data_IF_956589736194
#
_entry.id   IF_956589736194
#
_cell.length_a   1.000
_cell.length_b   1.000
_cell.length_c   1.000
_cell.angle_alpha   90.00
_cell.angle_beta   90.00
_cell.angle_gamma   90.00
#
_symmetry.space_group_name_H-M   'P 1'
#
loop_
_entity.id
_entity.type
_entity.pdbx_description
1 polymer ?
#
# COMPACT_ATOMS: atom_id res chain seq x y z
N UNK A 1 27.28 -9.25 6.15
CA UNK A 1 28.45 -8.27 5.01
C UNK A 1 27.70 -7.03 5.35
N UNK A 2 28.26 -6.10 4.78
CA UNK A 2 27.45 -4.73 4.86
C UNK A 2 26.93 -4.50 3.54
N UNK A 3 25.38 -3.77 3.87
CA UNK A 3 24.59 -3.85 2.63
C UNK A 3 23.70 -3.07 2.39
N UNK A 4 23.27 -1.91 1.47
CA UNK A 4 22.36 -1.07 1.12
C UNK A 4 21.30 -2.01 1.12
N UNK A 5 20.22 -2.04 1.58
CA UNK A 5 18.79 -2.30 2.21
C UNK A 5 17.69 -1.70 1.01
N UNK A 6 17.04 -1.58 0.38
CA UNK A 6 16.30 -0.62 -0.16
C UNK A 6 15.06 -1.22 -0.19
N UNK A 7 13.81 -0.35 0.12
CA UNK A 7 12.54 -1.18 0.24
C UNK A 7 11.90 -0.21 -0.95
N UNK A 8 11.61 -0.83 -1.97
CA UNK A 8 10.71 -0.58 -3.52
C UNK A 8 9.21 -0.24 -2.87
N UNK A 9 9.19 0.99 -2.46
CA UNK A 9 7.41 1.39 -2.56
C UNK A 9 6.92 1.29 -3.67
N UNK A 10 5.50 0.73 -4.36
CA UNK A 10 4.95 1.46 -5.57
C UNK A 10 3.74 0.87 -5.84
N UNK A 11 2.75 1.51 -6.10
CA UNK A 11 1.49 0.87 -6.64
C UNK A 11 1.83 -0.25 -7.81
N UNK A 12 1.82 -1.48 -7.38
CA UNK A 12 1.56 -2.15 -8.26
C UNK A 12 0.76 -2.84 -9.61
N UNK A 13 -0.02 -1.37 -9.76
CA UNK A 13 -0.51 -2.14 -11.19
C UNK A 13 -0.16 -0.54 -12.23
N UNK A 14 0.07 0.47 -11.51
CA UNK A 14 0.66 1.42 -12.08
C UNK A 14 2.02 1.56 -12.62
N UNK A 15 2.96 0.45 -11.75
CA UNK A 15 4.30 0.51 -11.72
C UNK A 15 4.63 -0.52 -12.27
N UNK A 16 4.29 -1.25 -13.50
CA UNK A 16 4.73 -2.56 -13.98
C UNK A 16 6.11 -3.02 -14.94
N UNK A 17 5.86 -1.80 -15.82
CA UNK A 17 7.05 -1.82 -16.41
C UNK A 17 7.88 -0.84 -15.66
N UNK A 18 7.87 0.34 -15.13
CA UNK A 18 8.95 0.75 -14.08
C UNK A 18 9.51 -0.14 -13.37
N UNK A 19 9.10 -1.09 -12.57
CA UNK A 19 9.82 -2.11 -11.88
C UNK A 19 10.41 -3.14 -12.45
N UNK A 20 10.36 -3.69 -13.86
CA UNK A 20 10.72 -4.42 -14.67
C UNK A 20 11.97 -4.08 -15.12
N UNK A 21 12.07 -2.65 -15.71
CA UNK A 21 13.18 -1.63 -16.37
C UNK A 21 13.96 -1.51 -14.88
N UNK A 22 13.81 -0.80 -13.98
CA UNK A 22 14.39 -1.18 -12.86
C UNK A 22 15.55 -2.29 -12.33
N UNK A 23 14.50 -3.67 -12.11
CA UNK A 23 15.45 -4.85 -11.96
C UNK A 23 15.97 -5.56 -12.60
N UNK A 24 15.84 -5.33 -14.28
CA UNK A 24 16.43 -6.18 -15.44
C UNK A 24 18.05 -5.00 -15.70
N UNK A 25 17.66 -3.73 -15.29
CA UNK A 25 18.97 -2.26 -15.94
C UNK A 25 19.51 -2.13 -14.96
N UNK A 26 19.22 -1.67 -13.96
CA UNK A 26 19.69 -0.45 -12.82
C UNK A 26 19.81 -1.15 -11.25
N UNK A 27 19.34 -1.97 -10.80
CA UNK A 27 19.74 -2.55 -9.87
C UNK A 27 20.73 -3.43 -9.73
N UNK A 28 21.14 -4.49 -11.11
CA UNK A 28 22.23 -4.90 -11.13
C UNK A 28 23.24 -3.87 -11.70
N UNK A 29 23.11 -3.18 -12.16
CA UNK A 29 24.52 -1.92 -12.26
C UNK A 29 24.77 -1.36 -11.24
N UNK A 30 23.88 -0.56 -10.33
CA UNK A 30 23.98 -0.22 -8.70
C UNK A 30 24.64 -1.27 -7.92
N UNK A 31 24.03 -2.50 -7.86
CA UNK A 31 24.51 -3.46 -7.08
C UNK A 31 26.60 -3.72 -7.39
N UNK A 32 26.85 -4.09 -8.51
CA UNK A 32 28.23 -4.03 -9.46
C UNK A 32 28.69 -2.61 -8.96
N UNK A 33 28.26 -1.33 -8.36
CA UNK A 33 29.10 -0.38 -8.31
C UNK A 33 29.44 -0.82 -7.48
N UNK A 34 28.70 -0.83 -6.01
CA UNK A 34 28.27 -0.64 -4.60
C UNK A 34 29.78 -2.07 -4.16
N UNK A 35 29.51 -3.11 -4.81
CA UNK A 35 30.32 -4.18 -4.51
C UNK A 35 32.21 -3.85 -5.06
N UNK A 36 31.99 -3.01 -6.25
CA UNK A 36 33.21 -3.16 -6.73
C UNK A 36 33.57 -1.69 -5.59
N UNK A 37 32.90 -0.38 -5.93
CA UNK A 37 33.37 0.51 -5.23
C UNK A 37 33.68 0.92 -3.76
N UNK A 38 32.97 0.04 -3.18
CA UNK A 38 32.38 0.35 -1.68
C UNK A 38 32.71 -0.95 -0.94
N UNK A 39 33.00 -2.56 -1.49
CA UNK A 39 32.86 -3.46 -0.75
C UNK A 39 31.55 -3.89 0.03
N UNK A 40 30.56 -2.95 -0.50
CA UNK A 40 29.26 -3.55 0.05
C UNK A 40 28.26 -4.33 -0.71
N UNK A 41 26.95 -5.16 -0.44
CA UNK A 41 26.66 -5.62 -1.28
C UNK A 41 24.85 -4.68 -1.54
N UNK A 42 24.27 -4.49 -2.23
CA UNK A 42 23.33 -3.88 -2.76
C UNK A 42 21.73 -4.63 -2.90
N UNK A 43 20.73 -4.85 -2.21
CA UNK A 43 19.68 -5.57 -2.26
C UNK A 43 18.42 -4.38 -2.51
N UNK A 44 17.37 -4.81 -3.01
CA UNK A 44 15.95 -4.39 -3.22
C UNK A 44 14.91 -4.95 -2.65
N UNK A 45 14.12 -5.08 -2.22
CA UNK A 45 12.67 -5.87 -1.65
C UNK A 45 12.02 -4.91 -2.15
N UNK A 46 10.93 -5.40 -3.19
CA UNK A 46 10.38 -5.16 -4.10
C UNK A 46 8.97 -6.22 -3.18
N UNK A 47 7.83 -5.53 -2.85
CA UNK A 47 6.75 -6.71 -2.36
C UNK A 47 5.87 -7.37 -2.93
N UNK A 48 6.25 -6.77 -4.97
CA UNK A 48 4.85 -7.23 -5.52
C UNK A 48 6.01 -7.87 -6.67
N UNK A 49 7.38 -8.92 -6.54
CA UNK A 49 7.96 -9.28 -7.23
C UNK A 49 7.69 -10.55 -7.69
N UNK A 50 6.65 -10.82 -6.65
CA UNK A 50 6.15 -12.27 -7.03
C UNK A 50 4.84 -12.03 -8.19
N UNK A 51 5.03 -12.82 -9.18
CA UNK A 51 3.61 -12.10 -10.39
C UNK A 51 2.15 -12.77 -9.80
N UNK A 52 2.09 -13.51 -8.67
CA UNK A 52 0.64 -13.75 -8.23
C UNK A 52 0.47 -12.94 -7.05
N UNK A 53 -0.93 -12.00 -7.34
CA UNK A 53 -0.69 -11.33 -5.80
C UNK A 53 -1.63 -12.07 -4.88
N UNK A 54 -2.20 -13.06 -4.64
CA UNK A 54 -2.54 -13.93 -4.06
C UNK A 54 -1.01 -14.19 -2.62
N UNK A 55 -0.08 -14.15 -2.79
CA UNK A 55 1.41 -14.38 -2.39
C UNK A 55 1.85 -12.98 -2.05
N UNK A 56 1.05 -12.12 -2.39
CA UNK A 56 1.82 -10.57 -1.72
C UNK A 56 1.61 -10.48 -0.62
N UNK A 57 2.78 -9.75 0.16
CA UNK A 57 3.06 -9.55 1.65
C UNK A 57 1.38 -8.69 1.85
N UNK A 58 0.82 -8.72 3.15
CA UNK A 58 0.05 -8.09 4.10
C UNK A 58 0.92 -7.33 4.59
N UNK A 59 -0.11 -6.00 4.55
CA UNK A 59 0.23 -4.00 5.24
C UNK A 59 1.11 -4.90 6.11
N UNK A 60 0.77 -5.48 7.26
CA UNK A 60 1.61 -5.44 8.51
C UNK A 60 3.05 -6.02 8.11
N UNK A 61 3.48 -7.36 7.11
CA UNK A 61 4.56 -7.78 6.68
C UNK A 61 5.39 -6.62 6.04
N UNK A 62 4.57 -5.82 4.63
CA UNK A 62 5.27 -4.53 4.62
C UNK A 62 5.85 -3.50 5.46
N UNK A 63 4.62 -3.15 6.13
CA UNK A 63 5.59 -2.34 7.19
C UNK A 63 6.83 -2.28 8.17
N UNK A 64 6.43 -4.67 8.67
CA UNK A 64 7.90 -5.14 9.09
C UNK A 64 9.06 -4.66 7.80
N UNK A 65 8.89 -4.99 6.69
CA UNK A 65 9.98 -4.72 5.37
C UNK A 65 10.88 -3.33 5.99
N UNK A 66 9.52 -2.66 5.62
CA UNK A 66 9.96 -1.17 5.63
C UNK A 66 11.09 -0.46 7.17
N UNK A 67 10.27 -1.05 7.89
CA UNK A 67 11.22 -1.11 9.57
C UNK A 67 12.60 -2.16 9.04
N UNK A 68 12.56 -2.93 9.24
CA UNK A 68 13.63 -3.88 8.87
C UNK A 68 15.14 -3.05 7.90
N UNK A 69 14.50 -2.49 6.49
CA UNK A 69 15.22 -1.66 5.83
C UNK A 69 15.74 -0.53 6.58
N UNK A 70 14.83 0.58 7.22
CA UNK A 70 14.94 1.13 8.13
C UNK A 70 16.06 1.42 9.20
N UNK A 71 16.37 0.03 10.23
CA UNK A 71 17.26 -0.22 10.52
C UNK A 71 18.43 -1.53 10.11
N UNK A 72 18.23 -1.85 8.70
CA UNK A 72 19.66 -2.10 8.76
C UNK A 72 20.00 -1.99 7.66
N UNK A 73 19.48 -1.04 6.62
CA UNK A 73 20.21 -0.65 5.49
C UNK A 73 21.72 0.46 6.00
N UNK A 74 22.68 0.28 4.94
CA UNK A 74 24.22 1.29 4.93
C UNK A 74 22.96 2.03 4.08
N UNK A 75 22.54 3.78 4.51
CA UNK A 75 22.51 4.72 4.21
C UNK A 75 20.42 5.16 3.52
N UNK A 76 20.39 4.98 1.95
CA UNK A 76 19.06 4.77 1.95
C UNK A 76 18.36 3.73 2.63
N UNK A 77 16.70 3.41 2.49
CA UNK A 77 16.89 2.42 3.03
C UNK A 77 15.12 2.27 2.42
N UNK A 78 14.45 3.42 1.44
CA UNK A 78 13.65 3.74 0.96
C UNK A 78 13.37 4.25 -0.58
N UNK A 79 12.77 3.97 -1.08
CA UNK A 79 12.35 4.30 -2.67
C UNK A 79 10.94 4.09 -3.20
N UNK A 80 10.50 5.58 -3.67
CA UNK A 80 9.07 5.19 -3.90
C UNK A 80 9.19 5.75 -5.40
N UNK A 81 8.16 4.98 -5.95
CA UNK A 81 7.63 5.16 -6.93
C UNK A 81 6.23 5.51 -7.41
N UNK A 82 6.28 6.71 -7.68
CA UNK A 82 4.44 7.68 -7.21
C UNK A 82 4.21 7.66 -8.82
N UNK A 83 3.36 7.39 -9.56
CA UNK A 83 2.98 7.39 -11.02
C UNK A 83 1.54 8.34 -10.83
N UNK A 84 0.47 7.50 -11.69
CA UNK A 84 -0.45 8.53 -12.33
C UNK A 84 -1.29 8.27 -11.07
N UNK A 85 -1.29 7.12 -10.12
CA UNK A 85 -2.45 7.06 -9.13
C UNK A 85 -1.63 5.98 -8.28
N UNK A 86 -2.34 6.80 -6.93
CA UNK A 86 -2.08 6.40 -5.51
C UNK A 86 -2.31 4.58 -5.64
N UNK A 87 -3.45 4.21 -6.59
CA UNK A 87 -4.41 3.15 -6.35
C UNK A 87 -5.67 3.15 -5.39
N UNK A 88 -6.57 2.29 -5.02
CA UNK A 88 -7.67 2.16 -4.51
C UNK A 88 -7.64 2.08 -2.79
N UNK A 89 -8.47 2.94 -1.95
CA UNK A 89 -8.47 2.57 -0.62
C UNK A 89 -7.97 1.21 -0.48
N UNK A 90 -7.52 1.01 0.80
CA UNK A 90 -7.32 -0.51 1.33
C UNK A 90 -8.49 -0.41 2.36
N UNK A 91 -9.31 -1.95 2.41
CA UNK A 91 -9.90 -1.87 3.43
C UNK A 91 -8.73 -2.73 4.80
N UNK A 92 -8.84 -1.65 6.15
CA UNK A 92 -7.88 -1.80 6.94
C UNK A 92 -7.57 -3.27 7.37
N UNK A 93 -6.69 -3.91 7.26
CA UNK A 93 -6.56 -4.87 7.73
C UNK A 93 -7.07 -5.75 9.66
N UNK A 94 -6.91 -4.33 10.44
CA UNK A 94 -7.54 -4.51 11.74
C UNK A 94 -8.48 -3.45 12.04
N UNK A 95 -9.71 -3.77 12.55
CA UNK A 95 -10.48 -2.56 12.98
C UNK A 95 -10.86 -2.84 14.54
N UNK A 96 -10.53 -2.05 15.55
CA UNK A 96 -11.03 -2.01 17.03
C UNK A 96 -12.23 -2.75 16.76
N UNK A 97 -12.93 -3.34 17.47
CA UNK A 97 -14.56 -3.93 17.81
C UNK A 97 -15.55 -2.84 18.02
N UNK A 98 -15.09 -1.33 18.94
CA UNK A 98 -15.84 -0.33 19.36
C UNK A 98 -15.95 0.42 17.69
N UNK A 99 -14.94 0.74 17.52
CA UNK A 99 -14.78 1.58 15.84
C UNK A 99 -15.52 0.44 14.92
N UNK A 100 -15.50 -0.59 14.69
CA UNK A 100 -16.41 -1.34 13.67
C UNK A 100 -17.87 -1.69 14.06
N UNK A 101 -18.23 -1.55 15.38
CA UNK A 101 -19.43 -1.13 15.45
C UNK A 101 -20.28 0.00 15.31
N UNK A 102 -19.65 0.25 15.51
CA UNK A 102 -19.86 2.10 14.83
C UNK A 102 -20.50 2.35 13.56
N UNK A 103 -19.14 1.86 13.02
CA UNK A 103 -19.57 1.60 10.94
C UNK A 103 -20.95 0.93 10.94
N UNK A 104 -20.66 -0.41 11.20
CA UNK A 104 -21.85 -1.22 10.91
C UNK A 104 -23.67 -0.09 11.47
N UNK A 105 -23.26 0.00 12.59
CA UNK A 105 -24.53 0.75 12.97
C UNK A 105 -25.03 2.06 12.01
N UNK A 106 -23.90 2.70 11.96
CA UNK A 106 -24.29 3.70 10.59
C UNK A 106 -24.38 3.36 9.30
N UNK A 107 -23.71 1.93 8.81
CA UNK A 107 -24.01 1.63 7.71
C UNK A 107 -25.77 1.20 7.36
N UNK A 108 -26.44 0.58 9.13
CA UNK A 108 -27.63 0.33 8.83
C UNK A 108 -28.65 1.51 8.60
N UNK A 109 -27.80 2.84 9.15
CA UNK A 109 -29.26 3.97 9.67
C UNK A 109 -28.79 4.69 7.98
N UNK A 110 -27.88 4.58 6.98
CA UNK A 110 -27.97 4.71 5.82
C UNK A 110 -28.91 3.68 4.78
N UNK A 111 -29.19 2.58 5.19
CA UNK A 111 -29.87 2.17 4.65
C UNK A 111 -28.99 0.47 3.37
N UNK A 112 -27.58 0.57 3.83
CA UNK A 112 -26.68 -0.41 3.69
C UNK A 112 -27.02 -1.44 4.43
N UNK A 113 -26.90 -2.89 3.23
CA UNK A 113 -26.70 -3.80 4.24
C UNK A 113 -25.30 -4.67 4.89
N UNK A 114 -25.33 -4.20 5.94
CA UNK A 114 -24.03 -4.75 6.64
C UNK A 114 -23.77 -6.16 6.60
N UNK A 115 -23.85 -7.06 6.21
CA UNK A 115 -23.66 -8.31 5.54
C UNK A 115 -21.79 -8.59 4.46
N UNK A 116 -22.38 -7.12 3.99
CA UNK A 116 -21.18 -6.55 2.87
C UNK A 116 -19.70 -6.46 3.76
N UNK A 117 -19.82 -5.72 4.91
CA UNK A 117 -18.67 -5.57 5.59
C UNK A 117 -18.66 -7.03 6.54
N UNK A 118 -19.64 -7.53 7.04
CA UNK A 118 -19.30 -9.02 7.55
C UNK A 118 -18.65 -10.06 7.05
N UNK A 119 -19.16 -9.73 5.71
CA UNK A 119 -18.51 -11.10 4.37
C UNK A 119 -16.91 -10.67 4.48
N UNK A 120 -16.62 -9.51 4.82
CA UNK A 120 -15.39 -9.08 4.67
C UNK A 120 -14.56 -9.19 5.99
N UNK A 121 -14.72 -9.36 7.28
CA UNK A 121 -14.31 -8.92 8.48
C UNK A 121 -14.99 -10.33 9.28
N UNK A 122 -13.90 -11.05 9.99
CA UNK A 122 -14.66 -11.90 11.79
C UNK A 122 -14.14 -10.74 12.60
N UNK A 123 -14.61 -10.75 13.95
CA UNK A 123 -14.19 -10.68 15.20
C UNK A 123 -13.22 -11.47 15.65
N UNK A 124 -11.99 -10.65 16.00
CA UNK A 124 -10.85 -12.03 16.80
C UNK A 124 -10.83 -11.51 18.40
N UNK A 125 -11.28 -12.08 19.56
CA UNK A 125 -10.92 -11.75 20.61
C UNK A 125 -10.04 -11.40 21.42
N UNK A 126 -8.40 -12.28 20.53
CA UNK A 126 -7.38 -12.95 21.00
C UNK A 126 -6.45 -11.68 20.06
N UNK A 127 -7.26 -10.32 19.96
CA UNK A 127 -6.16 -8.86 19.10
C UNK A 127 -6.36 -8.50 20.61
N UNK A 128 -5.63 -7.53 20.87
CA UNK A 128 -5.33 -6.78 21.90
C UNK A 128 -5.14 -4.59 21.06
N UNK A 129 -6.26 -4.25 21.35
CA UNK A 129 -7.51 -4.48 22.23
C UNK A 129 -8.54 -5.38 20.55
N UNK A 130 -9.37 -6.35 21.81
CA UNK A 130 -10.48 -7.10 20.61
C UNK A 130 -10.43 -6.64 19.47
N UNK A 131 -10.68 -7.13 17.77
CA UNK A 131 -10.86 -6.21 16.91
C UNK A 131 -11.29 -7.08 15.46
N UNK A 132 -11.87 -6.63 14.79
CA UNK A 132 -12.40 -7.02 13.48
C UNK A 132 -11.23 -7.10 12.16
N UNK A 133 -10.91 -8.08 12.50
CA UNK A 133 -9.72 -8.45 11.11
C UNK A 133 -10.11 -9.15 9.88
N UNK A 134 -9.89 -8.47 8.24
CA UNK A 134 -9.92 -8.90 7.42
C UNK A 134 -9.77 -9.94 7.09
N UNK A 135 -10.61 -10.73 6.36
CA UNK A 135 -10.27 -12.09 5.82
C UNK A 135 -9.28 -12.07 5.09
N UNK A 136 -8.13 -13.57 4.65
CA UNK A 136 -7.69 -13.89 3.31
C UNK A 136 -8.89 -14.27 2.73
N UNK A 137 -8.74 -14.36 1.28
CA UNK A 137 -8.71 -15.07 0.42
C UNK A 137 -9.41 -16.68 0.70
N UNK A 138 -8.64 -17.41 0.96
CA UNK A 138 -8.77 -19.10 1.62
C UNK A 138 -9.48 -19.06 2.83
N UNK A 139 -9.93 -17.89 3.91
CA UNK A 139 -10.57 -17.82 4.99
C UNK A 139 -12.04 -17.65 4.13
N UNK A 140 -12.31 -16.57 3.43
CA UNK A 140 -13.21 -16.14 3.05
C UNK A 140 -13.80 -17.19 2.17
N UNK A 141 -13.71 -18.15 1.42
CA UNK A 141 -14.02 -19.48 0.85
C UNK A 141 -14.37 -20.69 1.95
N UNK A 142 -13.14 -21.03 2.70
CA UNK A 142 -13.44 -21.60 4.28
C UNK A 142 -15.16 -21.67 4.45
N UNK A 143 -15.34 -20.20 5.36
CA UNK A 143 -16.56 -19.42 5.74
C UNK A 143 -17.60 -19.55 5.34
N UNK A 144 -18.02 -18.95 3.88
CA UNK A 144 -18.89 -18.60 3.18
C UNK A 144 -19.79 -19.88 2.17
N UNK A 145 -18.72 -21.01 1.75
CA UNK A 145 -19.25 -22.57 1.47
C UNK A 145 -20.33 -22.54 0.38
N UNK A 146 -20.67 -21.65 -0.42
CA UNK A 146 -21.08 -21.38 -1.67
C UNK A 146 -20.97 -21.27 -2.81
N UNK A 147 -20.16 -22.10 -3.60
CA UNK A 147 -19.36 -21.87 -5.33
C UNK A 147 -18.48 -21.20 -5.44
N UNK A 148 -17.59 -22.20 -6.05
CA UNK A 148 -16.21 -21.87 -6.46
C UNK A 148 -16.33 -19.92 -7.31
N UNK A 149 -16.67 -19.16 -6.96
CA UNK A 149 -16.87 -17.70 -7.56
C UNK A 149 -15.30 -17.46 -7.46
N UNK A 150 -14.03 -17.38 -8.39
CA UNK A 150 -13.12 -16.72 -8.11
C UNK A 150 -12.99 -15.15 -8.36
N UNK A 151 -14.33 -14.68 -8.67
CA UNK A 151 -14.39 -13.29 -8.39
C UNK A 151 -15.46 -12.58 -7.48
N UNK A 152 -16.08 -13.52 -6.70
CA UNK A 152 -16.72 -13.75 -5.56
C UNK A 152 -16.39 -12.84 -4.56
N UNK A 153 -14.68 -13.00 -4.28
CA UNK A 153 -13.87 -12.66 -3.03
C UNK A 153 -13.67 -10.99 -3.43
N UNK A 154 -12.99 -10.70 -4.74
CA UNK A 154 -12.93 -9.55 -5.56
C UNK A 154 -13.98 -8.38 -5.31
N UNK A 155 -15.11 -9.25 -5.60
CA UNK A 155 -16.75 -8.54 -5.90
C UNK A 155 -17.11 -7.82 -4.11
N UNK A 156 -16.92 -8.53 -3.32
CA UNK A 156 -16.87 -8.81 -1.93
C UNK A 156 -16.37 -7.71 -1.61
N UNK A 157 -14.82 -7.27 -1.65
CA UNK A 157 -14.00 -6.59 -1.64
C UNK A 157 -14.36 -5.56 -1.71
N UNK A 158 -14.58 -5.31 -3.12
CA UNK A 158 -15.34 -3.98 -3.86
C UNK A 158 -16.19 -3.36 -3.32
N UNK A 159 -17.38 -3.84 -3.16
CA UNK A 159 -18.53 -3.86 -2.17
C UNK A 159 -18.40 -3.68 -1.28
N UNK A 160 -17.53 -3.97 -0.24
CA UNK A 160 -16.91 -3.54 1.03
C UNK A 160 -16.09 -2.51 1.22
N UNK A 161 -15.34 -2.45 -0.05
CA UNK A 161 -14.52 -0.78 -0.06
C UNK A 161 -15.12 0.69 -0.37
N UNK A 162 -16.54 0.05 -1.02
CA UNK A 162 -17.42 1.42 -1.23
C UNK A 162 -17.94 1.66 0.00
N UNK A 163 -18.85 0.53 0.58
CA UNK A 163 -19.68 0.98 1.54
C UNK A 163 -18.77 1.25 2.70
N UNK A 164 -17.64 0.57 2.84
CA UNK A 164 -17.02 1.68 4.13
C UNK A 164 -16.82 2.89 3.32
N UNK A 165 -16.10 3.43 2.38
CA UNK A 165 -15.99 4.66 2.01
C UNK A 165 -17.45 5.58 2.24
N UNK A 166 -18.12 5.38 1.52
CA UNK A 166 -19.44 5.78 2.36
C UNK A 166 -19.86 5.85 3.10
N UNK A 167 -19.83 4.88 4.11
CA UNK A 167 -19.88 5.31 6.06
C UNK A 167 -19.31 5.97 6.67
N UNK A 168 -18.24 5.69 5.90
CA UNK A 168 -16.84 7.11 6.74
C UNK A 168 -17.40 8.01 6.49
N UNK A 169 -17.36 8.57 5.14
CA UNK A 169 -17.48 10.07 4.85
C UNK A 169 -18.65 10.30 5.47
N UNK A 170 -19.84 9.44 5.47
CA UNK A 170 -20.82 10.14 6.61
C UNK A 170 -20.56 10.33 7.64
N UNK A 171 -19.84 9.36 8.81
CA UNK A 171 -19.03 9.86 9.97
C UNK A 171 -18.66 11.25 9.66
N UNK A 172 -17.82 11.24 9.31
CA UNK A 172 -17.00 12.82 8.84
C UNK A 172 -18.04 13.93 9.06
N UNK A 173 -18.64 13.49 8.14
CA UNK A 173 -19.29 14.60 7.45
C UNK A 173 -20.47 14.91 9.10
N UNK A 174 -21.17 14.07 9.92
CA UNK A 174 -21.64 13.89 11.16
C UNK A 174 -21.00 14.63 12.38
N UNK A 175 -19.56 14.51 12.15
CA UNK A 175 -18.69 15.05 13.33
C UNK A 175 -18.61 13.83 14.18
N UNK A 176 -18.91 12.49 13.51
CA UNK A 176 -18.57 11.20 14.66
C UNK A 176 -17.02 10.64 14.77
N UNK A 177 -16.61 10.84 13.44
CA UNK A 177 -15.16 10.54 13.32
C UNK A 177 -14.60 11.34 12.82
N UNK A 178 -13.50 11.90 13.61
CA UNK A 178 -12.77 13.02 13.06
C UNK A 178 -12.02 12.66 11.59
N UNK A 179 -11.95 13.55 11.00
CA UNK A 179 -11.32 14.14 9.75
C UNK A 179 -9.62 13.05 9.70
N UNK A 180 -8.76 12.83 10.37
CA UNK A 180 -7.37 12.37 11.02
C UNK A 180 -7.66 10.75 11.56
N UNK A 181 -8.80 10.45 12.09
CA UNK A 181 -8.97 8.81 12.18
C UNK A 181 -9.43 8.11 11.07
N UNK A 182 -10.37 8.95 10.52
CA UNK A 182 -10.76 8.46 8.69
C UNK A 182 -9.77 8.03 7.87
N UNK A 183 -8.79 8.74 7.99
CA UNK A 183 -7.99 8.20 6.38
C UNK A 183 -7.44 7.12 6.62
N UNK A 184 -7.39 6.74 7.84
CA UNK A 184 -6.94 5.01 7.46
C UNK A 184 -8.17 4.22 6.62
N UNK A 185 -9.27 4.57 6.38
CA UNK A 185 -10.07 4.08 5.69
C UNK A 185 -10.22 4.11 4.61
N UNK A 186 -9.32 5.52 4.04
CA UNK A 186 -9.12 6.33 2.64
C UNK A 186 -7.80 6.01 1.82
N UNK A 187 -6.95 5.48 2.62
CA UNK A 187 -5.72 5.54 1.89
C UNK A 187 -5.35 4.07 0.83
N UNK A 188 -4.70 4.11 0.02
CA UNK A 188 -4.20 3.37 -0.46
C UNK A 188 -2.70 3.06 -0.27
N UNK A 189 -2.69 1.44 -0.72
CA UNK A 189 -1.35 0.23 0.19
C UNK A 189 0.14 1.05 -0.23
N UNK A 190 0.23 2.18 -1.21
CA UNK A 190 1.26 2.94 -1.45
C UNK A 190 1.13 4.65 -0.53
N UNK A 191 0.35 4.63 -0.27
CA UNK A 191 0.17 5.71 0.94
C UNK A 191 0.52 5.11 2.47
N UNK A 192 0.26 4.57 2.71
CA UNK A 192 0.10 3.50 3.81
C UNK A 192 1.65 3.27 4.13
N UNK A 193 2.56 2.59 3.46
CA UNK A 193 3.99 2.35 3.15
C UNK A 193 4.50 3.74 3.04
N UNK A 194 4.14 4.36 1.63
CA UNK A 194 5.09 5.97 2.19
C UNK A 194 4.74 6.73 3.47
N UNK A 195 3.72 6.74 4.18
CA UNK A 195 3.88 7.85 5.32
C UNK A 195 4.34 7.26 6.05
N UNK A 196 4.21 5.73 6.21
CA UNK A 196 4.86 5.01 7.74
C UNK A 196 6.65 5.27 6.90
N UNK A 197 6.72 4.72 6.27
CA UNK A 197 8.62 5.27 5.76
C UNK A 197 9.10 6.52 6.34
N UNK A 198 7.72 7.45 5.91
CA UNK A 198 8.46 9.15 6.03
C UNK A 198 7.97 9.28 7.84
N UNK A 199 7.33 8.96 8.86
CA UNK A 199 6.85 9.22 10.31
C UNK A 199 8.60 9.30 10.90
N UNK A 200 8.11 10.18 11.47
CA UNK A 200 9.29 10.51 12.56
C UNK A 200 10.65 11.59 12.36
N UNK A 201 10.47 11.61 10.46
CA UNK A 201 11.15 12.63 10.23
C UNK A 201 10.81 13.71 10.27
N UNK A 202 12.46 14.93 10.55
CA UNK A 202 11.81 16.50 10.86
C UNK A 202 12.04 16.81 9.11
N UNK A 203 10.79 18.04 8.61
CA UNK A 203 11.20 18.34 7.47
C UNK A 203 12.32 18.96 6.46
N UNK A 204 12.98 19.11 7.46
CA UNK A 204 14.46 19.36 7.18
C UNK A 204 15.64 18.08 6.79
N UNK A 205 15.18 17.49 7.47
CA UNK A 205 15.17 15.89 6.60
C UNK A 205 14.76 14.92 5.22
N UNK A 206 13.53 15.49 5.08
CA UNK A 206 12.77 15.47 3.81
C UNK A 206 12.92 16.04 2.88
N UNK A 207 13.89 17.23 2.99
CA UNK A 207 14.33 18.28 1.88
C UNK A 207 15.33 18.33 0.93
N UNK A 208 16.37 17.23 1.70
CA UNK A 208 17.53 16.64 1.39
C UNK A 208 17.70 15.82 0.41
N UNK A 209 16.24 14.83 0.01
CA UNK A 209 16.42 13.54 -0.05
C UNK A 209 15.35 13.75 -1.52
N UNK A 210 14.86 14.59 -1.81
CA UNK A 210 13.60 14.76 -2.77
C UNK A 210 14.72 14.89 -4.30
N UNK A 211 14.73 13.65 -4.75
CA UNK A 211 15.13 14.05 -6.29
C UNK A 211 14.14 13.78 -7.02
N UNK A 212 13.00 14.49 -7.89
CA UNK A 212 12.35 14.64 -8.94
C UNK A 212 13.11 14.56 -10.19
N UNK A 213 12.95 13.16 -10.83
CA UNK A 213 13.37 12.80 -12.25
C UNK A 213 12.44 13.26 -13.14
N UNK A 214 12.66 14.62 -13.76
CA UNK A 214 11.09 14.61 -14.88
C UNK A 214 11.01 14.28 -16.21
N UNK A 215 10.15 13.97 -16.62
CA UNK A 215 10.32 13.52 -17.84
C UNK A 215 11.38 13.73 -18.79
N UNK A 216 12.20 13.12 -19.48
CA UNK A 216 13.34 13.16 -20.35
C UNK A 216 13.03 13.18 -21.19
N UNK A 217 11.80 13.75 -22.40
CA UNK A 217 11.45 13.97 -24.01
C UNK A 217 11.10 15.02 -23.71
N UNK A 218 12.64 15.83 -24.42
CA UNK A 218 11.97 16.77 -25.15
C UNK A 218 12.76 16.43 -26.05
N UNK A 219 11.20 16.71 -27.25
CA UNK A 219 11.08 16.31 -28.82
C UNK A 219 11.65 17.39 -29.35
N UNK A 220 13.50 17.04 -29.61
CA UNK A 220 13.96 18.11 -30.78
C UNK A 220 12.67 17.89 -32.37
N UNK A 221 12.10 18.86 -32.27
CA UNK A 221 11.18 19.19 -33.41
C UNK A 221 10.82 20.63 -33.55
N UNK A 222 11.79 21.53 -34.19
CA UNK A 222 11.49 22.87 -34.64
C UNK A 222 12.44 23.31 -35.39
N UNK A 223 13.17 23.42 -36.29
CA UNK A 223 13.50 24.49 -36.76
C UNK A 223 13.78 23.98 -38.48
N UNK A 224 13.05 24.25 -39.12
CA UNK A 224 13.67 24.43 -40.82
C UNK A 224 12.24 25.38 -41.45
N UNK A 225 11.81 26.52 -40.46
CA UNK A 225 11.47 27.33 -41.76
C UNK A 225 12.00 28.05 -42.42
N UNK A 226 12.37 28.17 -43.64
CA UNK A 226 12.75 28.49 -45.05
C UNK A 226 12.27 30.43 -44.94
N UNK A 227 13.13 30.76 -45.99
CA UNK A 227 12.69 30.73 -47.34
C UNK A 227 14.16 30.42 -47.91
#
# INVERSE_FOLDING_TARGET
MACVKIYLCSNPDDSVTERKVLREHVFPKIRDHCRRMHGVDFRVIDPYEEPNPDKWPTQQVRLQLIEECRQNSLGPFFVSLVGAQYGAACLPEQVELSEFHTVLQVCQEMGFSSEVLEKCYRRDENTIPPSFCLLSQHEHYKYNSQKIDKNGWDDALAKGRKTLNDVITHCVLEGSIDQENAQKYLRSRLENDLRFALDGRSVTDIKRQKHTFGPLWKSDSNMDEGP
#
